data_IF_226480609337
#
_entry.id   IF_226480609337
#
_cell.length_a   1.000
_cell.length_b   1.000
_cell.length_c   1.000
_cell.angle_alpha   90.00
_cell.angle_beta   90.00
_cell.angle_gamma   90.00
#
_symmetry.space_group_name_H-M   'P 1'
#
loop_
_entity.id
_entity.type
_entity.pdbx_description
1 polymer ?
#
# COMPACT_ATOMS: atom_id res chain seq x y z
N UNK A 1 62.15 34.85 40.06
CA UNK A 1 61.93 33.82 40.05
C UNK A 1 60.91 32.72 41.26
N UNK A 2 59.96 32.22 41.09
CA UNK A 2 59.26 31.70 42.53
C UNK A 2 59.94 31.01 43.09
N UNK A 3 60.15 30.98 44.48
CA UNK A 3 60.84 30.00 45.37
C UNK A 3 60.35 28.99 45.88
N UNK A 4 60.06 27.90 44.84
CA UNK A 4 59.56 26.80 45.21
C UNK A 4 60.35 25.44 45.02
N UNK A 5 61.49 25.64 45.44
CA UNK A 5 62.72 24.59 45.12
C UNK A 5 63.60 24.34 47.25
N UNK A 6 62.78 23.41 47.40
CA UNK A 6 62.93 22.90 48.92
C UNK A 6 64.41 21.94 49.09
N UNK A 7 65.43 22.49 48.33
CA UNK A 7 66.74 21.23 48.57
C UNK A 7 66.37 20.37 50.35
N UNK A 8 65.86 18.69 49.57
CA UNK A 8 66.14 18.36 51.23
C UNK A 8 67.73 17.90 51.80
N UNK A 9 67.68 18.11 52.80
CA UNK A 9 69.23 17.90 53.28
C UNK A 9 69.93 16.72 52.96
N UNK A 10 70.20 16.17 51.96
CA UNK A 10 71.32 15.02 52.07
C UNK A 10 72.42 15.73 50.48
N UNK A 11 73.00 15.18 50.51
CA UNK A 11 74.31 15.02 49.36
C UNK A 11 74.63 14.30 48.44
N UNK A 12 73.79 15.25 47.47
CA UNK A 12 73.26 14.67 45.95
C UNK A 12 74.62 15.38 44.99
N UNK A 13 75.05 14.88 44.23
CA UNK A 13 76.49 15.61 43.85
C UNK A 13 75.43 16.04 42.20
N UNK A 14 76.15 17.08 41.67
CA UNK A 14 75.20 17.20 40.56
C UNK A 14 74.85 16.40 39.49
N UNK A 15 76.13 15.28 39.26
CA UNK A 15 75.47 14.58 38.39
C UNK A 15 74.93 13.59 38.42
N UNK A 16 74.18 12.88 39.87
CA UNK A 16 72.79 11.92 40.31
C UNK A 16 71.74 13.07 40.76
N UNK A 17 72.03 13.99 40.15
CA UNK A 17 70.76 15.26 40.02
C UNK A 17 70.10 15.46 38.37
N UNK A 18 70.94 15.08 37.72
CA UNK A 18 71.49 15.30 36.26
C UNK A 18 70.76 13.91 35.84
N UNK A 19 71.45 12.91 36.24
CA UNK A 19 70.80 11.27 36.04
C UNK A 19 69.55 10.81 36.45
N UNK A 20 68.98 11.82 37.52
CA UNK A 20 67.14 11.34 38.12
C UNK A 20 66.82 12.00 37.12
N UNK A 21 66.62 13.32 36.87
CA UNK A 21 66.54 14.11 35.85
C UNK A 21 66.27 13.72 34.28
N UNK A 22 67.28 13.00 34.01
CA UNK A 22 67.19 11.78 32.52
C UNK A 22 66.45 11.15 32.53
N UNK A 23 66.54 10.07 34.48
CA UNK A 23 65.27 9.04 34.33
C UNK A 23 64.17 9.39 34.23
N UNK A 24 63.66 10.40 34.99
CA UNK A 24 62.22 11.12 34.88
C UNK A 24 61.83 11.90 33.33
N UNK A 25 62.88 12.41 32.50
CA UNK A 25 62.74 12.44 31.03
C UNK A 25 62.23 10.87 30.27
N UNK A 26 63.23 10.20 30.58
CA UNK A 26 63.02 8.93 29.81
C UNK A 26 61.57 8.23 30.32
N UNK A 27 61.21 8.33 31.40
CA UNK A 27 60.23 7.52 32.32
C UNK A 27 59.19 7.89 31.41
N UNK A 28 58.75 9.45 31.45
CA UNK A 28 57.81 10.39 31.30
C UNK A 28 57.48 9.55 29.48
N UNK A 29 59.05 10.03 28.41
CA UNK A 29 59.03 9.67 27.41
C UNK A 29 58.32 7.72 27.09
N UNK A 30 58.51 7.13 27.64
CA UNK A 30 58.67 5.73 27.73
C UNK A 30 56.90 6.04 27.91
N UNK A 31 56.41 6.23 28.63
CA UNK A 31 55.10 6.18 28.92
C UNK A 31 54.16 6.87 27.71
N UNK A 32 54.32 8.01 27.48
CA UNK A 32 53.99 8.59 26.01
C UNK A 32 53.99 7.92 24.80
N UNK A 33 55.08 7.31 24.56
CA UNK A 33 55.28 6.41 23.53
C UNK A 33 54.40 5.11 23.64
N UNK A 34 54.09 4.61 25.11
CA UNK A 34 53.42 3.03 25.18
C UNK A 34 51.67 3.67 25.08
N UNK A 35 51.53 5.09 25.36
CA UNK A 35 49.97 5.87 25.43
C UNK A 35 49.63 5.40 23.81
N UNK A 36 50.71 6.10 22.57
CA UNK A 36 50.44 6.59 21.13
C UNK A 36 50.40 5.28 20.39
N UNK A 37 51.22 4.28 20.81
CA UNK A 37 50.91 2.72 19.89
C UNK A 37 49.54 2.15 20.83
N UNK A 38 49.06 2.29 22.26
CA UNK A 38 47.86 1.90 22.60
C UNK A 38 46.76 2.77 21.37
N UNK A 39 46.63 4.01 21.63
CA UNK A 39 45.84 4.41 20.66
C UNK A 39 46.00 4.28 19.17
N UNK A 40 46.76 4.06 18.72
CA UNK A 40 47.57 3.51 16.88
C UNK A 40 46.82 1.91 16.88
N UNK A 41 46.95 1.28 17.83
CA UNK A 41 46.73 -0.17 17.66
C UNK A 41 44.66 -0.38 17.15
N UNK A 42 44.59 -1.31 16.18
CA UNK A 42 43.29 -1.49 16.01
C UNK A 42 42.34 -2.59 16.74
N UNK A 43 43.01 -2.75 17.66
CA UNK A 43 42.53 -3.94 18.66
C UNK A 43 42.93 -3.03 20.30
N UNK A 44 41.88 -3.28 21.04
CA UNK A 44 41.73 -2.74 22.22
C UNK A 44 40.98 -3.80 23.31
N UNK A 45 41.99 -3.58 24.28
CA UNK A 45 41.59 -4.42 25.41
C UNK A 45 40.85 -4.43 25.98
N UNK A 46 39.23 -4.41 26.54
CA UNK A 46 38.27 -3.63 27.71
C UNK A 46 37.93 -4.89 28.71
N UNK A 47 37.82 -4.77 30.14
CA UNK A 47 37.07 -5.60 30.49
C UNK A 47 37.33 -7.43 30.49
N UNK A 48 38.71 -7.80 29.41
CA UNK A 48 38.77 -8.77 29.01
C UNK A 48 38.69 -9.55 27.62
N UNK A 49 37.69 -8.29 26.82
CA UNK A 49 37.52 -8.52 25.89
C UNK A 49 38.36 -7.83 24.61
N UNK A 50 38.62 -7.92 24.01
CA UNK A 50 39.20 -7.23 22.92
C UNK A 50 38.07 -6.85 21.97
N UNK A 51 38.27 -5.59 21.24
CA UNK A 51 37.66 -4.95 20.39
C UNK A 51 38.05 -4.59 19.28
N UNK A 52 37.59 -4.17 17.71
CA UNK A 52 38.27 -3.95 16.88
C UNK A 52 38.11 -2.95 16.53
N UNK A 53 38.23 -1.65 16.06
CA UNK A 53 38.50 -0.59 15.92
C UNK A 53 38.24 -0.11 14.66
N UNK A 54 36.62 0.39 13.82
CA UNK A 54 36.90 0.53 12.54
C UNK A 54 37.08 -0.67 11.26
N UNK A 55 36.88 -1.59 11.82
CA UNK A 55 36.77 -3.20 10.75
C UNK A 55 36.14 -2.94 9.82
N UNK A 56 36.85 -2.89 8.23
CA UNK A 56 36.29 -3.53 7.11
C UNK A 56 36.61 -4.92 6.52
N UNK A 57 35.65 -6.00 7.22
CA UNK A 57 34.99 -7.11 6.72
C UNK A 57 34.61 -7.05 5.28
N UNK A 58 35.30 -7.45 4.80
CA UNK A 58 35.65 -8.00 3.09
C UNK A 58 34.43 -9.39 2.57
N UNK A 59 34.57 -9.65 1.70
CA UNK A 59 33.78 -10.75 1.40
C UNK A 59 34.53 -12.20 2.03
N UNK A 60 34.17 -12.67 3.38
CA UNK A 60 34.45 -14.04 3.86
C UNK A 60 33.86 -14.87 4.46
N UNK A 61 34.05 -16.38 4.25
CA UNK A 61 32.67 -17.09 4.79
C UNK A 61 33.31 -17.31 6.36
N UNK A 62 32.57 -16.38 7.62
CA UNK A 62 33.18 -16.26 9.25
C UNK A 62 32.11 -17.83 9.37
N UNK A 63 32.10 -18.84 10.17
CA UNK A 63 31.85 -19.55 11.24
C UNK A 63 31.88 -19.15 12.06
N UNK A 64 31.01 -18.37 13.12
CA UNK A 64 30.92 -17.59 14.35
C UNK A 64 29.58 -17.11 14.81
N UNK A 65 29.18 -17.09 15.74
CA UNK A 65 27.99 -16.61 16.78
C UNK A 65 28.16 -15.54 16.67
N UNK A 66 27.30 -14.68 15.76
CA UNK A 66 27.68 -13.05 15.99
C UNK A 66 26.29 -13.03 16.56
N UNK A 67 25.92 -11.97 17.60
CA UNK A 67 25.22 -11.27 18.39
C UNK A 67 25.16 -9.54 17.52
N UNK A 68 24.73 -9.40 16.71
CA UNK A 68 24.57 -8.17 15.58
C UNK A 68 23.63 -7.26 16.50
N UNK A 69 24.17 -6.18 17.25
CA UNK A 69 22.89 -5.14 17.36
C UNK A 69 23.53 -3.41 16.23
N UNK A 70 22.79 -3.68 15.41
CA UNK A 70 22.69 -2.69 14.63
C UNK A 70 21.97 -1.32 15.29
N UNK A 71 22.58 -0.12 14.98
CA UNK A 71 22.12 0.85 15.52
C UNK A 71 21.72 2.25 13.96
N UNK A 72 20.53 1.87 13.36
CA UNK A 72 20.30 2.71 12.88
C UNK A 72 19.93 4.19 12.98
N UNK A 73 20.03 5.68 12.46
CA UNK A 73 18.94 6.76 12.73
C UNK A 73 17.76 6.74 13.70
N UNK A 74 17.30 7.81 13.43
CA UNK A 74 16.26 8.16 14.93
C UNK A 74 14.83 7.02 14.51
N UNK A 75 15.57 5.94 13.35
CA UNK A 75 13.57 5.11 13.57
C UNK A 75 13.92 3.88 15.03
N UNK A 76 12.63 3.51 15.50
CA UNK A 76 12.32 2.35 16.37
C UNK A 76 13.21 1.28 16.09
N UNK A 77 14.12 0.63 16.85
CA UNK A 77 14.25 -0.46 16.71
C UNK A 77 14.15 -1.56 17.10
N UNK A 78 13.07 -2.51 16.10
CA UNK A 78 13.25 -4.04 16.21
C UNK A 78 14.16 -4.87 16.10
N UNK A 79 14.65 -5.32 17.08
CA UNK A 79 15.77 -6.45 16.90
C UNK A 79 15.76 -7.41 15.39
N UNK A 80 16.20 -7.34 14.63
CA UNK A 80 16.05 -7.74 13.02
C UNK A 80 17.34 -8.69 13.17
N UNK A 81 17.50 -9.43 14.24
CA UNK A 81 18.51 -10.90 13.87
C UNK A 81 18.10 -11.68 12.70
N UNK A 82 17.32 -11.03 11.18
CA UNK A 82 17.46 -11.80 10.45
C UNK A 82 18.39 -12.76 10.21
N UNK A 83 18.76 -14.43 10.61
CA UNK A 83 19.31 -15.26 10.26
C UNK A 83 18.84 -15.96 9.13
N UNK A 84 19.50 -15.52 7.89
CA UNK A 84 19.49 -16.50 6.34
C UNK A 84 20.48 -17.62 6.45
N UNK A 85 20.31 -18.57 6.91
CA UNK A 85 20.63 -19.58 6.77
C UNK A 85 20.09 -20.62 5.85
N UNK A 86 20.62 -21.20 4.90
CA UNK A 86 20.12 -22.00 3.69
C UNK A 86 21.19 -23.34 3.89
N UNK A 87 20.25 -24.54 4.79
CA UNK A 87 21.52 -25.42 4.60
C UNK A 87 21.32 -26.82 3.90
N UNK A 88 21.67 -27.15 3.23
CA UNK A 88 21.75 -28.11 2.20
C UNK A 88 20.66 -27.73 0.83
N UNK A 89 20.44 -29.28 0.12
CA UNK A 89 19.62 -29.08 -1.34
C UNK A 89 17.87 -28.33 -1.28
N UNK A 90 17.86 -28.07 -0.23
CA UNK A 90 16.16 -27.28 -0.26
C UNK A 90 16.56 -25.99 -0.05
N UNK A 91 16.45 -25.14 -1.15
CA UNK A 91 16.59 -23.38 -1.15
C UNK A 91 14.88 -22.98 -0.69
N UNK A 92 14.70 -23.40 -0.03
CA UNK A 92 13.45 -22.90 1.19
C UNK A 92 13.91 -21.85 2.40
N UNK A 93 13.33 -20.99 2.38
CA UNK A 93 13.22 -19.66 3.17
C UNK A 93 12.15 -19.72 3.80
N UNK A 94 11.83 -20.30 4.98
CA UNK A 94 10.56 -19.71 5.85
C UNK A 94 10.44 -18.30 6.79
N UNK A 95 9.67 -17.22 6.08
CA UNK A 95 9.23 -16.35 7.46
C UNK A 95 8.54 -16.33 7.59
N UNK A 96 8.16 -16.67 9.52
CA UNK A 96 6.85 -16.17 10.06
C UNK A 96 6.85 -14.63 10.69
N UNK A 97 5.56 -14.65 10.48
CA UNK A 97 5.26 -12.87 11.44
C UNK A 97 4.01 -13.21 11.48
N UNK A 98 3.04 -12.77 12.22
CA UNK A 98 1.82 -12.87 12.68
C UNK A 98 0.68 -11.72 11.90
N UNK A 99 1.69 -10.71 10.97
CA UNK A 99 1.27 -10.01 10.26
C UNK A 99 2.06 -9.73 9.05
N UNK A 100 2.13 -9.29 7.68
CA UNK A 100 2.97 -8.96 6.84
C UNK A 100 1.70 -7.80 6.09
N UNK A 101 2.81 -6.56 5.96
CA UNK A 101 2.28 -5.20 5.53
C UNK A 101 3.19 -5.65 4.01
N UNK A 102 2.06 -5.67 3.16
CA UNK A 102 2.90 -5.45 1.73
C UNK A 102 2.46 -4.01 1.43
N UNK A 103 3.18 -2.97 0.83
CA UNK A 103 3.19 -1.76 -0.05
C UNK A 103 3.00 -1.97 -1.26
N UNK A 104 1.39 -2.82 -1.80
CA UNK A 104 1.02 -2.55 -2.66
C UNK A 104 0.43 -1.52 -3.45
N UNK A 105 1.28 -0.48 -4.66
CA UNK A 105 0.59 -0.18 -5.50
C UNK A 105 0.19 -0.77 -6.53
N UNK A 106 -0.05 -2.28 -6.57
CA UNK A 106 -0.91 -2.74 -7.37
C UNK A 106 -2.09 -3.16 -6.29
N UNK A 107 -3.31 -2.76 -7.00
CA UNK A 107 -4.91 -3.61 -6.48
C UNK A 107 -4.34 -4.82 -6.58
N UNK A 108 -4.80 -5.67 -5.53
CA UNK A 108 -4.56 -6.84 -5.20
C UNK A 108 -4.98 -7.76 -6.64
N UNK A 109 -4.56 -8.42 -6.97
CA UNK A 109 -5.23 -9.68 -8.30
C UNK A 109 -6.16 -9.92 -7.97
N UNK A 110 -7.12 -10.59 -6.40
CA UNK A 110 -7.85 -11.05 -6.13
C UNK A 110 -8.95 -9.97 -6.27
N UNK A 111 -8.49 -8.34 -5.85
CA UNK A 111 -9.20 -7.26 -5.82
C UNK A 111 -10.11 -7.13 -6.96
N UNK A 112 -8.89 -6.91 -8.31
CA UNK A 112 -9.48 -6.64 -9.77
C UNK A 112 -10.22 -7.32 -10.42
N UNK A 113 -10.52 -8.89 -9.86
CA UNK A 113 -10.61 -10.09 -10.33
C UNK A 113 -12.21 -10.03 -9.94
N UNK A 114 -12.31 -9.98 -8.42
CA UNK A 114 -13.35 -9.40 -8.09
C UNK A 114 -14.53 -8.10 -8.63
N UNK A 115 -13.83 -7.20 -8.43
CA UNK A 115 -14.28 -6.36 -9.64
C UNK A 115 -14.73 -6.27 -10.98
N UNK A 116 -13.98 -6.88 -11.68
CA UNK A 116 -14.31 -7.68 -13.09
C UNK A 116 -15.11 -8.72 -13.25
N UNK A 117 -15.70 -9.56 -11.98
CA UNK A 117 -16.27 -10.74 -12.11
C UNK A 117 -17.87 -10.01 -11.72
N UNK A 118 -18.01 -9.10 -10.92
CA UNK A 118 -19.25 -8.16 -10.52
C UNK A 118 -19.67 -7.22 -11.68
N UNK A 119 -18.50 -6.84 -12.51
CA UNK A 119 -18.84 -6.02 -13.15
C UNK A 119 -19.89 -6.60 -14.93
N UNK A 120 -19.03 -7.71 -14.89
CA UNK A 120 -19.26 -8.95 -16.23
C UNK A 120 -21.20 -9.52 -15.48
N UNK A 121 -20.71 -9.60 -14.46
CA UNK A 121 -22.23 -10.05 -13.95
C UNK A 121 -23.95 -9.34 -13.61
N UNK A 122 -23.65 -7.93 -13.42
CA UNK A 122 -24.23 -6.28 -13.65
C UNK A 122 -24.32 -6.51 -15.02
N UNK A 123 -23.60 -6.50 -15.79
CA UNK A 123 -24.14 -6.41 -17.43
C UNK A 123 -24.80 -7.35 -17.96
N UNK A 124 -24.35 -9.04 -17.66
CA UNK A 124 -25.45 -10.14 -18.09
C UNK A 124 -26.58 -9.73 -17.63
N UNK A 125 -26.85 -9.34 -16.59
CA UNK A 125 -28.29 -9.27 -15.71
C UNK A 125 -28.90 -8.02 -16.72
N UNK A 126 -28.23 -7.20 -17.55
CA UNK A 126 -28.72 -6.23 -17.71
C UNK A 126 -29.21 -6.13 -18.96
N UNK A 127 -28.73 -7.03 -19.74
CA UNK A 127 -28.47 -7.18 -20.88
C UNK A 127 -29.54 -8.09 -21.68
N UNK A 128 -29.61 -9.54 -20.50
CA UNK A 128 -30.49 -10.61 -20.33
C UNK A 128 -32.08 -10.34 -20.73
N UNK A 129 -32.17 -8.87 -19.44
CA UNK A 129 -33.29 -7.71 -19.22
C UNK A 129 -34.11 -7.37 -20.38
N UNK A 130 -33.36 -6.72 -21.11
CA UNK A 130 -33.26 -5.81 -22.62
C UNK A 130 -33.91 -6.72 -23.83
N UNK A 131 -33.01 -8.48 -23.89
CA UNK A 131 -33.68 -8.98 -24.60
C UNK A 131 -35.07 -9.71 -24.38
N UNK A 132 -35.23 -10.14 -23.11
CA UNK A 132 -36.51 -10.51 -23.09
C UNK A 132 -37.46 -9.39 -23.39
N UNK A 133 -37.14 -8.17 -22.62
CA UNK A 133 -38.26 -7.04 -23.45
C UNK A 133 -38.54 -7.15 -25.24
N UNK A 134 -37.22 -7.25 -25.47
CA UNK A 134 -37.42 -7.11 -27.19
C UNK A 134 -37.88 -7.94 -27.68
N UNK A 135 -37.66 -9.26 -27.32
CA UNK A 135 -38.35 -10.68 -27.76
C UNK A 135 -39.35 -10.14 -27.33
N UNK A 136 -40.35 -9.83 -26.56
CA UNK A 136 -41.65 -9.97 -26.22
C UNK A 136 -42.39 -8.50 -27.12
N UNK A 137 -41.66 -7.27 -27.01
CA UNK A 137 -42.44 -6.31 -28.16
C UNK A 137 -41.80 -7.21 -29.90
N UNK A 138 -41.30 -7.36 -30.06
CA UNK A 138 -41.51 -7.66 -31.45
C UNK A 138 -42.14 -9.44 -31.56
N UNK A 139 -42.61 -9.70 -30.70
CA UNK A 139 -43.33 -11.07 -30.58
C UNK A 139 -44.86 -10.63 -31.91
N UNK A 140 -45.25 -11.37 -32.85
CA UNK A 140 -45.96 -11.78 -33.70
C UNK A 140 -47.13 -11.66 -33.00
N UNK A 141 -47.35 -11.99 -31.86
CA UNK A 141 -48.82 -11.98 -30.86
C UNK A 141 -48.92 -10.66 -29.92
N UNK A 142 -47.88 -9.98 -29.83
CA UNK A 142 -47.42 -8.74 -29.13
C UNK A 142 -48.31 -7.23 -30.01
N UNK A 143 -47.35 -8.03 -31.48
CA UNK A 143 -48.11 -6.66 -32.37
C UNK A 143 -49.35 -6.72 -33.18
N UNK A 144 -49.55 -8.46 -32.82
CA UNK A 144 -51.36 -8.49 -33.46
C UNK A 144 -52.11 -7.26 -32.41
N UNK A 145 -51.96 -7.83 -31.08
CA UNK A 145 -52.80 -7.10 -29.96
C UNK A 145 -52.84 -5.34 -30.32
N UNK A 146 -51.76 -4.74 -30.29
CA UNK A 146 -51.67 -3.71 -31.22
C UNK A 146 -52.34 -3.47 -32.30
N UNK A 147 -52.14 -3.70 -33.27
CA UNK A 147 -53.46 -4.06 -34.12
C UNK A 147 -54.67 -3.66 -33.95
N UNK A 148 -54.92 -4.86 -33.05
CA UNK A 148 -56.31 -4.84 -32.90
C UNK A 148 -56.87 -3.80 -32.02
N UNK A 149 -56.21 -3.10 -30.85
CA UNK A 149 -56.37 -2.26 -30.02
C UNK A 149 -56.61 -0.59 -30.69
N UNK A 150 -55.15 -0.84 -31.81
CA UNK A 150 -56.12 0.81 -32.79
C UNK A 150 -57.10 0.27 -33.59
N UNK A 151 -57.23 -0.80 -33.95
CA UNK A 151 -59.12 -1.18 -35.38
C UNK A 151 -59.80 -0.64 -33.79
N UNK A 152 -59.95 -1.07 -32.69
CA UNK A 152 -60.50 -1.19 -31.77
C UNK A 152 -60.91 0.35 -31.49
N UNK A 153 -59.80 1.44 -31.36
CA UNK A 153 -60.08 2.72 -31.28
C UNK A 153 -60.68 3.06 -32.29
N UNK A 154 -60.10 2.58 -33.74
CA UNK A 154 -60.74 3.58 -35.12
C UNK A 154 -62.30 3.28 -34.29
N UNK A 155 -62.51 2.07 -34.39
CA UNK A 155 -64.30 1.50 -34.89
C UNK A 155 -64.72 2.43 -33.88
N UNK A 156 -64.65 2.76 -32.54
CA UNK A 156 -64.80 3.17 -31.18
C UNK A 156 -64.93 4.99 -31.84
N UNK A 157 -64.19 5.82 -32.60
CA UNK A 157 -64.24 6.94 -33.02
C UNK A 157 -64.75 6.75 -33.80
N UNK A 158 -65.17 6.71 -35.09
CA UNK A 158 -66.02 6.45 -36.26
C UNK A 158 -67.69 6.32 -35.77
N UNK A 159 -67.63 5.57 -34.66
CA UNK A 159 -69.17 5.23 -33.98
C UNK A 159 -69.24 6.35 -33.35
N UNK A 160 -68.47 7.32 -32.38
CA UNK A 160 -68.75 8.36 -31.74
C UNK A 160 -69.29 9.59 -33.07
N UNK A 161 -68.27 9.40 -34.29
CA UNK A 161 -68.85 10.62 -35.51
C UNK A 161 -70.00 9.84 -35.83
N UNK A 162 -70.26 9.10 -36.19
CA UNK A 162 -71.66 8.65 -36.99
C UNK A 162 -73.17 8.71 -35.92
N UNK A 163 -72.92 8.81 -34.46
CA UNK A 163 -73.85 9.31 -33.57
C UNK A 163 -74.06 10.60 -33.52
N UNK A 164 -73.20 11.28 -33.74
CA UNK A 164 -72.69 12.75 -33.34
C UNK A 164 -73.41 13.26 -34.91
N UNK A 165 -72.92 12.87 -35.92
CA UNK A 165 -73.64 13.80 -37.03
C UNK A 165 -75.06 13.16 -37.13
N UNK A 166 -75.71 11.34 -36.75
CA UNK A 166 -77.00 11.12 -36.87
C UNK A 166 -78.05 12.55 -35.52
N UNK A 167 -77.67 12.57 -34.58
CA UNK A 167 -77.71 13.63 -33.66
C UNK A 167 -78.02 14.79 -33.50
N UNK A 168 -77.06 15.63 -35.30
CA UNK A 168 -77.03 17.08 -35.69
C UNK A 168 -78.47 17.02 -36.62
N UNK A 169 -78.39 15.46 -37.74
CA UNK A 169 -79.11 15.72 -38.72
C UNK A 169 -80.70 15.75 -38.05
N UNK A 170 -80.61 14.87 -36.81
CA UNK A 170 -81.92 14.88 -36.47
C UNK A 170 -82.58 16.07 -35.73
N UNK A 171 -81.58 16.74 -35.20
CA UNK A 171 -82.19 18.42 -34.48
C UNK A 171 -81.88 19.30 -35.76
N UNK A 172 -81.30 18.95 -36.93
CA UNK A 172 -81.59 20.03 -38.45
C UNK A 172 -82.88 19.65 -38.20
N UNK A 173 -83.39 18.34 -38.68
CA UNK A 173 -84.14 18.24 -39.47
C UNK A 173 -85.78 18.45 -38.54
N UNK A 174 -85.63 18.39 -37.41
CA UNK A 174 -86.49 18.83 -36.34
C UNK A 174 -86.87 20.20 -36.43
N UNK A 175 -85.99 21.25 -36.94
CA UNK A 175 -85.71 22.73 -36.96
C UNK A 175 -86.13 23.29 -37.86
N UNK A 176 -86.23 22.70 -39.50
CA UNK A 176 -86.71 22.87 -40.41
C UNK A 176 -88.45 23.07 -40.58
N UNK A 177 -89.12 24.09 -41.08
CA UNK A 177 -90.29 24.51 -41.20
C UNK A 177 -91.45 23.43 -41.73
N UNK A 178 -92.21 22.93 -41.19
CA UNK A 178 -92.85 21.71 -41.50
C UNK A 178 -91.95 20.34 -41.39
N UNK A 179 -91.25 20.22 -40.03
CA UNK A 179 -90.19 19.35 -40.13
C UNK A 179 -90.82 17.99 -39.63
N UNK A 180 -92.27 17.58 -39.24
CA UNK A 180 -92.99 16.63 -39.41
C UNK A 180 -93.25 15.90 -40.31
N UNK A 181 -93.28 16.40 -41.07
CA UNK A 181 -93.94 15.57 -42.45
C UNK A 181 -92.69 15.40 -43.41
N UNK A 182 -91.37 15.67 -43.30
CA UNK A 182 -90.50 15.35 -44.28
C UNK A 182 -90.01 13.70 -43.40
N UNK A 183 -90.75 12.93 -43.80
CA UNK A 183 -90.06 11.57 -43.28
C UNK A 183 -90.71 10.57 -44.19
N UNK A 184 -90.11 10.71 -45.72
CA UNK A 184 -90.50 9.31 -46.56
C UNK A 184 -89.06 9.78 -47.52
#
# INVERSE_FOLDING_TARGET
MDSRWVAIQGEYTSDEIRDAVEYIKHKRLTKEFGKGLAELSPFSLKDGQVFIKDAVIGNGIVSANYSLKVNGGNSKHYAASMALGVEGDQSKIVFKADRFHVHGAAQSIVGHAVASATKVKIKLGDEMTQAIIDAVRESDMFTAMQVNIDAQKASLTGLQQAMHDAVNDAIRNALKPGGLLYNR
#
